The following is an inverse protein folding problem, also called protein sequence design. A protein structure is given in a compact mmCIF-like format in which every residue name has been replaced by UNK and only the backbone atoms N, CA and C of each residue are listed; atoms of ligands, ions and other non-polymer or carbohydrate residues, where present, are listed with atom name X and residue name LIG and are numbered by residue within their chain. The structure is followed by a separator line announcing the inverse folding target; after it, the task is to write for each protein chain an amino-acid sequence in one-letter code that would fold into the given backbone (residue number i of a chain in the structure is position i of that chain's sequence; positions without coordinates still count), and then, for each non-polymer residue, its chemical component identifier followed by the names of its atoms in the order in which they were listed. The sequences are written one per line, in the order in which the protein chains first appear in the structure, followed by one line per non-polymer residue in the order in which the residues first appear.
data_IF_897338011406
#
_entry.id   IF_897338011406
#
_cell.length_a   1.000
_cell.length_b   1.000
_cell.length_c   1.000
_cell.angle_alpha   90.00
_cell.angle_beta   90.00
_cell.angle_gamma   90.00
#
_symmetry.space_group_name_H-M   'P 1'
#
loop_
_entity.id
_entity.type
_entity.pdbx_description
1 polymer ?
#
# COMPACT_ATOMS: atom_id res chain seq x y z
N UNK A 1 -5.51 -31.30 0.18
CA UNK A 1 -4.45 -30.83 -0.62
C UNK A 1 -3.90 -30.00 0.21
N UNK A 2 -2.11 -29.91 0.75
CA UNK A 2 -1.65 -28.63 0.93
C UNK A 2 -1.15 -27.87 0.07
N UNK A 3 -1.38 -26.33 0.76
CA UNK A 3 -1.33 -25.20 -0.01
C UNK A 3 0.36 -25.43 -0.07
N UNK A 4 0.47 -24.72 -1.80
CA UNK A 4 1.55 -24.60 -2.38
C UNK A 4 2.37 -23.39 -1.30
N UNK A 5 3.11 -23.41 -0.71
CA UNK A 5 3.94 -22.89 0.18
C UNK A 5 4.46 -21.73 -0.80
N UNK A 6 4.14 -20.46 -0.91
CA UNK A 6 5.33 -19.45 -1.82
C UNK A 6 6.07 -18.93 -0.94
N UNK A 7 7.48 -19.19 -1.75
CA UNK A 7 8.95 -18.84 -0.88
C UNK A 7 8.94 -17.05 -1.31
N UNK A 8 8.60 -16.28 0.01
CA UNK A 8 9.16 -15.04 0.26
C UNK A 8 10.19 -14.73 -0.04
N UNK A 9 10.28 -13.20 -0.79
CA UNK A 9 11.81 -13.25 -1.28
C UNK A 9 12.13 -12.85 0.51
N UNK A 10 13.66 -12.38 0.41
CA UNK A 10 13.93 -11.95 1.83
C UNK A 10 14.39 -10.71 1.99
N UNK A 11 14.00 -10.40 2.81
CA UNK A 11 13.53 -8.57 3.08
C UNK A 11 13.79 -8.46 4.18
N UNK A 12 14.12 -6.86 4.39
CA UNK A 12 14.41 -6.20 5.93
C UNK A 12 12.97 -6.25 6.57
N UNK A 13 13.14 -6.16 8.09
CA UNK A 13 12.16 -5.97 8.94
C UNK A 13 11.88 -4.69 9.41
N UNK A 14 11.06 -4.21 8.82
CA UNK A 14 10.50 -2.20 9.23
C UNK A 14 9.04 -2.73 10.00
N UNK A 15 9.41 -2.08 11.22
CA UNK A 15 7.94 -2.13 12.11
C UNK A 15 7.55 -0.42 11.79
N UNK A 16 6.22 -0.50 11.99
CA UNK A 16 5.44 1.06 11.37
C UNK A 16 4.67 0.89 13.13
N UNK A 17 4.65 1.55 13.78
CA UNK A 17 4.13 1.31 14.71
C UNK A 17 4.00 0.10 15.77
N UNK A 18 2.90 -0.20 15.40
CA UNK A 18 3.01 -2.31 16.24
C UNK A 18 2.99 -3.24 15.35
N UNK A 19 3.33 -2.68 13.87
CA UNK A 19 2.84 -3.32 12.54
C UNK A 19 4.23 -3.35 11.79
N UNK A 20 4.76 -4.88 11.73
CA UNK A 20 6.17 -5.99 11.29
C UNK A 20 5.27 -5.75 9.35
N UNK A 21 6.32 -5.14 8.47
CA UNK A 21 6.35 -5.57 7.20
C UNK A 21 7.95 -6.23 6.59
N UNK A 22 7.91 -6.51 6.06
CA UNK A 22 9.14 -7.48 5.74
C UNK A 22 9.86 -8.30 6.68
N UNK A 23 10.85 -9.11 6.30
CA UNK A 23 11.08 -10.55 6.92
C UNK A 23 10.58 -11.47 7.61
N UNK A 24 9.91 -11.96 6.06
CA UNK A 24 9.14 -12.90 6.25
C UNK A 24 7.60 -12.58 6.74
N UNK A 25 7.08 -11.51 7.93
CA UNK A 25 6.18 -11.52 8.22
C UNK A 25 4.88 -11.53 6.71
N UNK A 26 3.86 -11.67 7.14
CA UNK A 26 2.82 -11.38 6.81
C UNK A 26 2.20 -10.29 5.76
N UNK A 27 2.07 -10.45 4.67
CA UNK A 27 1.50 -8.77 3.57
C UNK A 27 0.58 -8.40 3.79
N UNK A 28 0.96 -7.09 4.10
CA UNK A 28 0.07 -6.24 5.36
C UNK A 28 -0.55 -5.16 4.10
N UNK A 29 -2.03 -5.14 4.63
CA UNK A 29 -3.07 -4.43 3.64
C UNK A 29 -2.83 -2.87 4.29
N UNK A 30 -2.94 -2.06 3.61
CA UNK A 30 -2.51 -0.48 3.43
C UNK A 30 -3.97 0.02 2.95
N UNK A 31 -4.44 1.11 3.20
CA UNK A 31 -5.73 1.93 3.01
C UNK A 31 -5.16 3.07 2.83
N UNK A 32 -6.10 4.40 2.52
CA UNK A 32 -5.50 4.98 2.19
C UNK A 32 -7.02 6.43 2.03
N UNK A 33 -7.16 7.21 3.15
CA UNK A 33 -8.21 7.91 2.68
C UNK A 33 -8.26 9.01 1.59
N UNK A 34 -9.74 9.68 1.06
CA UNK A 34 -10.11 10.54 0.69
C UNK A 34 -10.75 11.72 0.82
N UNK A 35 -10.94 12.02 2.06
CA UNK A 35 -11.19 12.84 2.94
C UNK A 35 -9.90 14.20 2.74
N UNK A 36 -10.98 15.30 3.09
CA UNK A 36 -9.57 16.77 2.89
C UNK A 36 -9.20 16.20 4.93
N UNK A 37 -8.49 16.17 4.59
CA UNK A 37 -7.41 15.38 6.11
C UNK A 37 -7.21 17.12 7.66
N UNK A 38 -7.68 18.47 6.83
CA UNK A 38 -8.12 19.40 7.70
C UNK A 38 -8.92 19.27 8.32
N UNK A 39 -9.98 18.51 7.95
CA UNK A 39 -11.63 18.34 8.50
C UNK A 39 -10.80 16.32 9.58
N UNK A 40 -10.51 16.65 10.52
CA UNK A 40 -10.45 16.26 11.60
C UNK A 40 -11.50 15.15 11.89
N UNK A 41 -12.63 15.53 11.95
CA UNK A 41 -13.62 14.66 11.70
C UNK A 41 -14.32 13.36 11.33
N UNK A 42 -14.11 14.11 9.82
CA UNK A 42 -14.47 13.13 8.43
C UNK A 42 -13.33 12.15 8.54
N UNK A 43 -11.94 12.86 8.72
CA UNK A 43 -10.83 11.95 8.07
C UNK A 43 -10.91 11.08 9.68
N UNK A 44 -10.63 11.16 10.68
CA UNK A 44 -11.02 10.14 11.51
C UNK A 44 -12.53 8.97 11.50
N UNK A 45 -13.36 9.34 10.98
CA UNK A 45 -14.77 8.48 10.98
C UNK A 45 -14.31 7.67 9.75
N UNK A 46 -13.31 8.54 8.54
CA UNK A 46 -13.33 7.29 7.41
C UNK A 46 -11.85 6.69 7.67
N UNK A 47 -11.13 7.05 8.78
CA UNK A 47 -9.67 5.98 8.75
C UNK A 47 -9.89 4.62 9.83
N UNK A 48 -11.44 4.85 10.68
CA UNK A 48 -11.85 3.97 11.88
C UNK A 48 -12.37 2.95 10.53
N UNK A 49 -13.45 3.11 10.21
CA UNK A 49 -14.30 2.35 8.82
C UNK A 49 -13.05 1.75 8.03
N UNK A 50 -11.87 2.19 7.67
CA UNK A 50 -10.81 1.52 7.00
C UNK A 50 -9.99 0.19 8.21
N UNK A 51 -10.19 0.82 9.11
CA UNK A 51 -9.40 0.16 10.27
C UNK A 51 -10.18 -1.03 10.79
N UNK A 52 -11.66 -0.98 10.84
CA UNK A 52 -12.67 -1.85 10.78
C UNK A 52 -13.01 -3.02 9.96
N UNK A 53 -12.82 -2.50 8.80
CA UNK A 53 -12.57 -3.10 7.58
C UNK A 53 -11.32 -4.26 7.71
N UNK A 54 -10.59 -3.84 8.58
CA UNK A 54 -8.95 -4.54 8.27
C UNK A 54 -7.98 -4.18 7.80
N UNK A 55 -8.25 -2.48 7.63
CA UNK A 55 -6.90 -2.18 7.52
C UNK A 55 -5.89 -2.02 8.16
N UNK A 56 -4.52 -2.35 7.92
CA UNK A 56 -3.42 -2.12 9.01
C UNK A 56 -2.80 -1.10 9.23
N UNK A 57 -2.64 -0.30 8.19
CA UNK A 57 -2.08 0.62 8.38
C UNK A 57 -2.85 1.34 7.48
N UNK A 58 -3.15 3.06 7.66
CA UNK A 58 -4.01 4.11 6.88
C UNK A 58 -3.29 5.27 6.55
N UNK A 59 -3.50 5.66 5.32
CA UNK A 59 -2.43 7.02 4.66
C UNK A 59 -3.10 7.94 4.73
N UNK A 60 -3.06 8.99 5.32
CA UNK A 60 -3.35 10.08 5.09
C UNK A 60 -2.75 11.02 4.41
N UNK A 61 -3.20 12.19 3.79
CA UNK A 61 -2.66 12.97 2.77
C UNK A 61 -1.99 14.42 3.90
N UNK A 62 -1.09 14.78 3.97
CA UNK A 62 -0.43 16.28 4.53
C UNK A 62 0.34 17.19 3.82
N UNK A 63 -0.53 17.81 3.48
CA UNK A 63 -0.07 18.65 2.13
C UNK A 63 -0.59 20.11 2.77
N UNK A 64 -1.39 20.34 3.59
CA UNK A 64 -1.37 22.06 4.00
C UNK A 64 -0.88 22.02 5.55
N UNK A 65 -0.82 23.66 6.30
CA UNK A 65 -0.38 23.33 7.64
C UNK A 65 -1.88 23.23 8.16
N UNK A 66 -3.30 23.22 7.82
CA UNK A 66 -4.37 22.95 8.56
C UNK A 66 -4.65 21.38 8.46
N UNK A 67 -3.74 20.59 7.47
CA UNK A 67 -3.99 19.11 7.83
C UNK A 67 -2.99 18.88 8.79
N UNK A 68 -1.47 19.57 8.49
CA UNK A 68 -0.54 18.61 9.35
C UNK A 68 -0.95 18.99 10.61
N UNK A 69 -2.24 20.28 10.88
CA UNK A 69 -2.52 20.89 12.63
C UNK A 69 -3.70 19.50 13.34
N UNK A 70 -4.14 19.28 12.49
CA UNK A 70 -5.22 18.28 11.97
C UNK A 70 -4.89 16.91 12.54
N UNK A 71 -3.43 16.44 12.19
CA UNK A 71 -2.77 14.92 12.47
C UNK A 71 -3.20 14.93 14.02
N UNK A 72 -2.51 15.09 14.85
CA UNK A 72 -2.79 15.21 16.51
C UNK A 72 -4.05 14.82 17.13
N UNK A 73 -5.01 15.30 15.91
CA UNK A 73 -6.65 15.36 16.70
C UNK A 73 -7.19 14.54 16.50
N UNK A 74 -6.31 13.83 14.95
CA UNK A 74 -7.06 12.58 14.41
C UNK A 74 -6.92 11.42 15.14
N UNK A 75 -5.29 11.44 15.89
CA UNK A 75 -4.62 10.46 16.50
C UNK A 75 -5.73 10.44 17.73
N UNK A 76 -5.76 11.46 18.97
CA UNK A 76 -6.53 11.80 19.85
C UNK A 76 -7.58 10.82 19.65
N UNK A 77 -8.67 11.61 18.89
CA UNK A 77 -10.01 11.07 18.44
C UNK A 77 -9.99 9.54 17.75
N UNK A 78 -8.92 8.94 17.55
CA UNK A 78 -9.15 7.23 17.03
C UNK A 78 -8.23 6.30 18.67
N UNK A 79 -7.81 7.02 19.16
CA UNK A 79 -7.38 7.16 20.44
C UNK A 79 -8.90 6.56 21.30
N UNK A 80 -9.22 7.79 21.62
CA UNK A 80 -10.89 7.70 22.75
C UNK A 80 -12.19 6.77 21.78
N UNK A 81 -11.44 6.12 20.14
CA UNK A 81 -12.54 5.12 20.38
C UNK A 81 -11.79 3.79 20.18
N UNK A 82 -10.63 3.25 20.62
CA UNK A 82 -9.72 2.52 20.75
C UNK A 82 -9.43 1.88 19.85
N UNK A 83 -9.01 2.96 18.31
CA UNK A 83 -8.63 2.41 17.14
C UNK A 83 -7.46 2.88 17.29
N UNK A 84 -5.74 1.68 17.59
CA UNK A 84 -4.75 2.30 17.50
C UNK A 84 -3.88 2.13 15.77
N UNK A 85 -5.08 1.69 15.08
CA UNK A 85 -4.08 1.85 13.86
C UNK A 85 -2.92 2.99 13.23
N UNK A 86 -2.20 2.19 12.72
CA UNK A 86 -1.08 3.36 12.68
C UNK A 86 -1.05 4.44 10.95
N UNK A 87 -1.29 5.72 11.60
CA UNK A 87 -1.25 6.41 10.61
C UNK A 87 0.29 7.00 9.84
N UNK A 88 -0.24 6.84 8.44
CA UNK A 88 0.69 7.15 7.54
C UNK A 88 0.80 8.71 6.71
N UNK A 89 1.46 9.49 7.11
CA UNK A 89 1.76 10.67 6.23
C UNK A 89 2.09 10.90 4.98
N UNK A 90 1.21 11.32 4.37
CA UNK A 90 1.93 11.59 2.86
C UNK A 90 1.78 13.06 2.40
N UNK A 91 3.22 13.23 2.33
CA UNK A 91 3.55 14.26 2.27
C UNK A 91 3.91 14.82 0.53
N UNK A 92 3.87 16.10 0.52
CA UNK A 92 3.94 16.66 -1.19
C UNK A 92 5.03 17.59 -1.25
N UNK A 93 5.15 18.01 -1.85
CA UNK A 93 6.31 19.08 -2.30
C UNK A 93 6.84 20.29 -1.01
N UNK A 94 5.87 20.51 -0.11
CA UNK A 94 6.38 21.20 1.34
C UNK A 94 6.32 20.64 2.58
N UNK A 95 6.29 18.91 2.48
CA UNK A 95 6.64 18.22 3.27
C UNK A 95 7.77 18.69 4.65
N UNK A 96 8.63 19.19 3.99
CA UNK A 96 9.74 19.30 4.81
C UNK A 96 9.59 20.82 6.05
N UNK A 97 8.39 21.50 4.86
CA UNK A 97 8.07 22.23 6.06
C UNK A 97 7.34 22.14 6.88
N UNK A 98 6.29 21.41 6.66
CA UNK A 98 4.86 20.41 7.53
C UNK A 98 5.94 19.86 8.79
N UNK A 99 6.94 19.17 8.55
CA UNK A 99 7.31 18.17 9.11
C UNK A 99 7.89 19.42 10.64
N UNK A 100 8.37 19.88 9.97
CA UNK A 100 9.39 21.15 10.41
C UNK A 100 8.33 21.91 11.95
N UNK A 101 7.63 22.62 10.55
CA UNK A 101 6.62 23.40 11.63
C UNK A 101 5.79 23.45 12.65
N UNK A 102 5.02 21.57 12.30
CA UNK A 102 4.67 21.09 13.07
C UNK A 102 4.99 19.37 13.64
N UNK A 103 5.79 19.57 14.54
CA UNK A 103 6.36 18.60 15.87
C UNK A 103 5.33 17.32 15.28
N UNK A 104 4.16 17.96 16.52
CA UNK A 104 2.96 17.46 16.50
C UNK A 104 3.06 16.43 15.80
N UNK A 105 2.04 16.60 14.59
CA UNK A 105 2.36 15.76 13.36
C UNK A 105 2.76 14.78 13.31
N UNK A 106 4.32 15.69 12.97
CA UNK A 106 5.68 14.27 12.98
C UNK A 106 5.35 13.23 13.67
N UNK A 107 5.63 14.17 15.20
CA UNK A 107 5.32 13.00 16.53
C UNK A 107 3.78 11.51 15.93
N UNK A 108 2.70 12.08 15.86
CA UNK A 108 1.29 11.49 15.62
C UNK A 108 1.27 10.17 14.38
N UNK A 109 2.35 10.78 13.30
CA UNK A 109 2.56 10.11 12.33
C UNK A 109 3.51 8.60 13.00
N UNK A 110 3.04 7.54 12.04
CA UNK A 110 3.68 6.14 12.45
C UNK A 110 4.64 5.79 11.51
N UNK A 111 4.77 6.31 10.29
CA UNK A 111 5.62 6.63 8.95
C UNK A 111 5.07 7.39 8.02
N UNK A 112 6.48 8.16 7.48
CA UNK A 112 6.37 9.15 6.14
C UNK A 112 6.20 8.40 4.95
N UNK A 113 5.54 9.01 4.07
CA UNK A 113 5.73 8.69 2.70
C UNK A 113 6.21 9.57 1.84
N UNK A 114 7.49 9.36 1.25
CA UNK A 114 8.21 11.00 0.48
C UNK A 114 8.42 10.64 -1.05
N UNK A 115 7.61 11.04 -1.99
CA UNK A 115 8.07 11.18 -3.30
C UNK A 115 9.06 12.31 -3.88
N UNK A 116 10.52 11.43 -3.97
CA UNK A 116 11.59 12.50 -4.30
C UNK A 116 11.22 13.18 -5.15
N UNK A 117 10.22 13.03 -6.04
CA UNK A 117 10.51 13.66 -7.66
C UNK A 117 9.48 14.84 -7.25
N UNK A 118 8.94 15.09 -6.18
CA UNK A 118 7.83 15.75 -5.65
C UNK A 118 8.71 16.81 -4.57
N UNK A 119 9.31 16.71 -3.99
CA UNK A 119 10.34 17.31 -2.82
C UNK A 119 10.56 18.46 -3.80
N UNK A 120 10.33 19.71 -3.68
CA UNK A 120 11.24 20.51 -4.60
C UNK A 120 12.61 21.17 -4.31
N UNK A 121 13.12 20.75 -5.39
CA UNK A 121 14.65 21.40 -5.77
C UNK A 121 14.65 22.73 -6.13
N UNK A 122 14.19 23.11 -4.46
CA UNK A 122 14.29 24.90 -4.43
C UNK A 122 15.53 24.84 -4.58
N UNK A 123 16.06 26.21 -5.20
CA UNK A 123 17.58 27.00 -4.97
C UNK A 123 18.26 27.21 -3.74
N UNK A 124 17.14 27.10 -2.72
CA UNK A 124 17.77 27.39 -1.08
C UNK A 124 18.81 26.58 -0.80
N UNK A 125 19.99 26.63 -0.03
CA UNK A 125 20.67 25.70 0.37
C UNK A 125 20.65 24.50 1.26
N UNK A 126 19.52 24.70 1.45
CA UNK A 126 18.40 23.48 2.23
C UNK A 126 17.74 22.55 1.34
N UNK A 127 18.50 21.04 0.98
CA UNK A 127 17.68 20.03 0.38
C UNK A 127 16.47 19.53 1.16
N UNK A 128 14.93 19.86 0.84
CA UNK A 128 13.75 19.80 1.23
C UNK A 128 13.65 17.72 1.44
N UNK A 129 14.63 16.99 0.62
CA UNK A 129 14.76 15.53 1.20
C UNK A 129 15.47 15.16 2.33
N UNK A 130 16.74 15.46 2.51
CA UNK A 130 17.72 15.84 3.57
C UNK A 130 16.67 16.05 5.29
N UNK A 131 15.90 17.59 5.01
CA UNK A 131 15.20 18.07 6.13
C UNK A 131 14.03 16.82 6.75
N UNK A 132 13.03 16.19 5.28
CA UNK A 132 12.65 15.13 5.93
C UNK A 132 13.29 14.18 6.53
N UNK A 133 14.06 13.46 5.67
CA UNK A 133 15.00 12.14 6.41
C UNK A 133 15.65 12.30 8.24
N UNK A 134 16.17 13.96 8.06
CA UNK A 134 16.23 14.16 9.57
C UNK A 134 14.84 14.45 10.24
N UNK A 135 14.01 15.11 9.90
CA UNK A 135 12.76 14.55 10.85
C UNK A 135 12.26 13.24 11.38
N UNK A 136 12.58 12.47 10.24
CA UNK A 136 11.95 10.92 10.46
C UNK A 136 12.93 10.20 11.66
N UNK A 137 14.85 10.36 11.32
CA UNK A 137 15.28 9.88 12.37
C UNK A 137 15.33 11.11 13.58
N UNK A 138 14.61 11.81 13.70
CA UNK A 138 14.57 12.34 14.94
C UNK A 138 13.24 11.98 15.51
N UNK A 139 12.18 11.65 15.02
CA UNK A 139 11.16 11.43 15.49
C UNK A 139 11.17 9.63 15.78
N UNK A 140 12.51 9.19 15.26
CA UNK A 140 12.37 7.97 15.07
C UNK A 140 11.21 6.90 14.38
N UNK A 141 10.54 7.40 12.95
CA UNK A 141 10.26 6.85 12.42
C UNK A 141 10.71 6.41 10.85
N UNK A 142 9.89 5.30 10.41
CA UNK A 142 10.39 4.74 8.94
C UNK A 142 9.70 5.71 7.75
N UNK A 143 10.33 5.20 6.85
CA UNK A 143 10.41 6.25 5.62
C UNK A 143 9.68 4.94 4.62
N UNK A 144 8.67 5.31 3.63
CA UNK A 144 8.56 4.86 2.47
C UNK A 144 8.91 5.97 1.47
N UNK A 145 9.88 5.62 0.23
CA UNK A 145 10.56 5.97 -0.59
C UNK A 145 9.30 5.60 -1.68
N UNK A 146 8.64 6.64 -1.99
CA UNK A 146 7.78 6.05 -3.26
C UNK A 146 7.33 7.12 -4.58
N UNK A 147 8.51 6.31 -5.39
CA UNK A 147 8.71 7.25 -6.37
C UNK A 147 7.29 6.50 -7.62
N UNK A 148 7.33 7.53 -8.25
CA UNK A 148 6.03 7.54 -9.50
C UNK A 148 6.65 7.72 -10.70
N UNK A 149 6.01 7.15 -11.94
CA UNK A 149 6.56 7.36 -13.12
C UNK A 149 6.00 8.85 -13.46
N UNK A 150 4.83 9.15 -13.41
CA UNK A 150 4.73 10.82 -13.78
C UNK A 150 6.01 11.88 -13.05
N UNK A 151 5.99 11.33 -11.89
CA UNK A 151 6.83 12.74 -11.10
C UNK A 151 8.54 12.01 -11.16
N UNK A 152 9.12 11.35 -12.40
CA UNK A 152 10.57 11.19 -12.32
C UNK A 152 11.41 12.05 -12.78
N UNK A 153 12.34 11.93 -12.40
CA UNK A 153 13.43 13.46 -12.33
C UNK A 153 13.87 13.19 -14.07
N UNK A 154 13.69 14.21 -14.60
CA UNK A 154 13.41 14.35 -15.81
C UNK A 154 15.00 14.55 -16.03
N UNK A 155 16.01 14.77 -15.88
CA UNK A 155 17.41 14.63 -15.75
C UNK A 155 18.37 13.34 -16.05
N UNK A 156 17.73 12.56 -15.00
CA UNK A 156 18.04 11.04 -14.58
C UNK A 156 17.41 10.42 -16.29
N UNK A 157 16.00 11.04 -16.18
CA UNK A 157 15.66 9.54 -17.80
C UNK A 157 16.69 10.14 -18.89
N UNK A 158 17.14 11.88 -18.91
CA UNK A 158 17.40 11.82 -20.26
C UNK A 158 19.17 11.42 -20.26
N UNK A 159 19.74 11.55 -19.39
CA UNK A 159 21.30 10.94 -19.01
C UNK A 159 20.97 9.32 -19.18
N UNK A 160 19.98 9.18 -18.55
CA UNK A 160 19.97 7.67 -19.15
C UNK A 160 19.83 7.31 -20.54
N UNK A 161 18.54 8.28 -21.36
CA UNK A 161 18.42 7.55 -22.49
C UNK A 161 19.81 8.09 -23.43
N UNK A 162 20.72 8.92 -22.62
CA UNK A 162 21.67 9.54 -23.75
C UNK A 162 22.88 8.34 -23.37
N UNK A 163 23.18 7.50 -22.39
CA UNK A 163 23.71 6.35 -22.00
C UNK A 163 23.39 5.16 -23.31
N UNK A 164 22.37 4.99 -22.83
CA UNK A 164 21.66 3.81 -23.83
C UNK A 164 21.83 4.16 -25.47
N UNK A 165 21.37 5.26 -25.65
CA UNK A 165 21.94 5.65 -27.67
C UNK A 165 23.73 5.55 -27.91
N UNK A 166 24.80 5.65 -27.06
CA UNK A 166 26.14 4.81 -27.19
C UNK A 166 26.09 3.51 -26.58
N UNK A 167 25.30 2.59 -26.78
CA UNK A 167 25.72 1.54 -26.61
C UNK A 167 25.24 0.75 -28.00
N UNK A 168 25.90 -0.95 -27.97
CA UNK A 168 25.95 -1.07 -29.62
C UNK A 168 24.57 -1.41 -29.68
N UNK A 169 24.11 -2.17 -28.60
CA UNK A 169 22.33 -2.55 -28.66
C UNK A 169 21.78 -1.53 -27.70
N UNK A 170 21.06 -0.64 -28.60
CA UNK A 170 20.31 0.05 -27.55
C UNK A 170 19.08 -0.20 -27.05
N UNK A 171 18.38 -0.12 -26.00
CA UNK A 171 17.50 -0.71 -25.18
C UNK A 171 15.93 0.13 -25.53
N UNK A 172 14.97 -0.06 -25.99
CA UNK A 172 13.62 0.67 -25.90
C UNK A 172 13.74 1.49 -24.96
N UNK A 173 12.38 2.50 -25.22
CA UNK A 173 12.71 3.93 -24.70
C UNK A 173 11.80 3.39 -23.31
N UNK A 174 10.69 2.15 -22.96
CA UNK A 174 10.01 1.50 -21.94
C UNK A 174 11.11 1.33 -20.91
N UNK A 175 12.30 0.16 -21.51
CA UNK A 175 13.02 -0.04 -20.63
C UNK A 175 14.22 1.02 -19.98
N UNK A 176 14.55 1.68 -20.73
CA UNK A 176 15.46 2.79 -20.05
C UNK A 176 14.47 3.48 -18.93
N UNK A 177 13.39 3.78 -19.32
CA UNK A 177 12.07 4.69 -18.50
C UNK A 177 12.06 3.46 -16.65
N UNK A 178 12.02 2.59 -17.51
CA UNK A 178 11.51 1.26 -16.00
C UNK A 178 13.10 1.54 -15.33
N UNK A 179 14.12 1.10 -15.77
CA UNK A 179 15.82 1.63 -15.46
C UNK A 179 15.86 2.71 -14.36
N UNK A 180 15.42 4.12 -15.04
CA UNK A 180 15.43 5.39 -14.35
C UNK A 180 14.49 5.42 -13.37
N UNK A 181 13.19 4.47 -12.89
CA UNK A 181 12.68 4.64 -12.06
C UNK A 181 12.96 3.70 -11.18
N UNK A 182 13.59 2.54 -10.85
CA UNK A 182 14.30 2.06 -10.29
C UNK A 182 15.60 2.57 -9.74
N UNK A 183 16.43 2.87 -10.23
CA UNK A 183 17.78 3.96 -10.26
C UNK A 183 17.36 5.36 -9.13
N UNK A 184 16.29 5.81 -9.65
CA UNK A 184 15.51 6.97 -8.84
C UNK A 184 15.17 6.13 -7.44
N UNK A 185 14.65 5.40 -6.90
CA UNK A 185 14.28 4.38 -5.92
C UNK A 185 15.26 4.13 -4.82
N UNK A 186 16.33 3.67 -5.24
CA UNK A 186 17.31 3.09 -5.02
C UNK A 186 18.17 4.24 -4.63
N UNK A 187 18.56 4.93 -5.45
CA UNK A 187 19.55 6.31 -5.06
C UNK A 187 19.16 6.88 -4.13
N UNK A 188 17.54 7.25 -3.82
CA UNK A 188 16.93 8.12 -2.91
C UNK A 188 17.25 7.18 -1.35
N UNK A 189 17.01 5.95 -1.48
CA UNK A 189 17.14 4.79 -0.41
C UNK A 189 19.01 5.44 -0.03
N UNK A 190 19.93 4.95 -1.07
CA UNK A 190 21.14 5.23 -0.49
C UNK A 190 21.22 6.54 0.17
N UNK A 191 20.56 7.59 -0.32
CA UNK A 191 20.74 9.07 0.41
C UNK A 191 20.06 9.23 1.12
N UNK A 192 19.09 8.24 1.80
CA UNK A 192 18.39 8.64 3.03
C UNK A 192 19.36 7.75 3.68
N UNK A 193 20.08 6.42 4.10
CA UNK A 193 21.03 6.03 4.51
C UNK A 193 22.46 6.73 4.66
N UNK A 194 22.79 7.51 3.79
CA UNK A 194 23.99 8.54 3.94
C UNK A 194 23.90 9.41 4.88
N UNK A 195 22.30 9.76 5.03
CA UNK A 195 21.98 10.80 6.07
C UNK A 195 21.65 10.20 7.45
N UNK A 196 22.05 9.61 7.68
CA UNK A 196 21.40 8.30 9.07
C UNK A 196 20.37 7.53 8.92
N UNK A 197 19.29 7.82 8.04
CA UNK A 197 17.94 6.43 8.24
C UNK A 197 18.76 5.03 8.68
N UNK A 198 18.25 4.58 9.00
CA UNK A 198 18.67 2.90 9.21
C UNK A 198 18.17 2.12 8.03
N UNK A 199 18.85 1.51 7.44
CA UNK A 199 18.51 0.44 6.29
C UNK A 199 16.93 -0.20 6.42
N UNK A 200 17.11 -0.68 8.11
CA UNK A 200 15.90 -1.61 8.12
C UNK A 200 14.41 0.08 8.69
N UNK A 201 14.61 0.75 8.48
CA UNK A 201 13.78 2.21 8.28
C UNK A 201 13.02 2.80 6.92
N UNK A 202 13.71 1.99 6.15
CA UNK A 202 13.26 2.33 4.29
C UNK A 202 12.36 1.43 4.05
N UNK A 203 11.51 1.70 3.49
CA UNK A 203 10.29 0.67 2.55
C UNK A 203 10.52 1.72 1.04
N UNK A 204 10.33 0.74 0.06
CA UNK A 204 10.09 1.16 -1.18
C UNK A 204 9.41 1.12 -2.09
N UNK A 205 8.63 2.09 -3.02
CA UNK A 205 7.61 1.57 -3.59
C UNK A 205 7.91 2.30 -5.24
N UNK A 206 7.81 1.96 -6.31
CA UNK A 206 8.09 1.91 -7.92
C UNK A 206 6.15 2.04 -8.33
N UNK A 207 5.76 2.97 -8.43
CA UNK A 207 4.70 3.10 -9.21
C UNK A 207 4.13 3.39 -10.36
N UNK A 208 3.57 2.67 -11.56
CA UNK A 208 3.26 3.07 -12.76
C UNK A 208 1.92 2.24 -13.34
N UNK A 209 1.04 2.68 -13.90
CA UNK A 209 -0.27 2.45 -14.30
C UNK A 209 -0.57 1.51 -15.25
N UNK A 210 0.72 0.58 -16.25
CA UNK A 210 0.57 -0.63 -16.81
C UNK A 210 0.96 -1.96 -15.80
N UNK A 211 0.15 -2.82 -16.01
CA UNK A 211 0.19 -4.20 -15.57
C UNK A 211 1.86 -4.32 -15.76
N UNK A 212 2.32 -5.01 -16.82
CA UNK A 212 3.05 -5.53 -17.77
C UNK A 212 4.58 -4.59 -16.84
N UNK A 213 4.44 -3.58 -16.95
CA UNK A 213 5.59 -2.85 -15.98
C UNK A 213 5.78 -2.53 -15.17
N UNK A 214 4.80 -2.97 -14.06
CA UNK A 214 4.77 -3.13 -12.62
C UNK A 214 5.23 -4.74 -12.24
N UNK A 215 5.52 -5.52 -13.33
CA UNK A 215 5.13 -6.73 -13.00
C UNK A 215 7.28 -6.44 -13.28
N UNK A 216 7.38 -6.26 -14.44
CA UNK A 216 8.67 -5.81 -14.78
C UNK A 216 9.97 -5.35 -13.76
N UNK A 217 8.99 -3.89 -13.45
CA UNK A 217 9.58 -2.84 -12.82
C UNK A 217 10.07 -3.63 -11.05
N UNK A 218 9.19 -4.29 -10.85
CA UNK A 218 9.17 -4.96 -9.00
C UNK A 218 10.42 -6.12 -9.00
N UNK A 219 9.83 -7.00 -10.10
CA UNK A 219 11.15 -8.30 -10.72
C UNK A 219 12.43 -7.81 -10.53
N UNK A 220 12.37 -6.53 -11.69
CA UNK A 220 14.17 -5.76 -11.40
C UNK A 220 14.78 -5.41 -10.02
N UNK A 221 13.52 -4.78 -9.07
CA UNK A 221 14.04 -4.10 -8.05
C UNK A 221 14.10 -5.12 -7.02
N UNK A 222 13.78 -6.10 -7.03
CA UNK A 222 13.36 -7.31 -5.87
C UNK A 222 14.72 -8.18 -5.80
N UNK A 223 15.54 -8.43 -7.15
CA UNK A 223 17.28 -8.59 -7.42
C UNK A 223 18.05 -7.56 -7.28
N UNK A 224 17.42 -6.09 -6.73
CA UNK A 224 18.63 -5.12 -6.55
C UNK A 224 18.81 -4.90 -5.17
N UNK A 225 18.04 -5.21 -4.46
CA UNK A 225 17.93 -4.65 -3.04
C UNK A 225 16.77 -5.79 -2.18
N UNK A 226 17.19 -5.42 -0.59
CA UNK A 226 16.75 -6.24 0.12
C UNK A 226 15.39 -5.59 0.83
N UNK A 227 15.33 -4.49 0.69
CA UNK A 227 14.36 -2.85 1.36
C UNK A 227 13.13 -4.19 1.11
N UNK A 228 12.05 -3.85 2.56
CA UNK A 228 10.99 -3.72 2.28
C UNK A 228 9.78 -3.60 1.07
N UNK A 229 9.14 -3.85 0.30
CA UNK A 229 8.19 -3.50 -0.89
C UNK A 229 7.10 -3.62 -0.64
N UNK A 230 6.53 -2.33 -1.54
CA UNK A 230 5.15 -1.93 -0.98
C UNK A 230 4.41 -1.93 -2.62
N UNK A 231 4.00 -2.97 -3.10
CA UNK A 231 2.85 -3.17 -3.98
C UNK A 231 1.63 -2.08 -4.17
N UNK A 232 1.69 -1.63 -5.46
CA UNK A 232 0.43 -1.01 -5.64
C UNK A 232 0.62 -0.44 -7.42
N UNK A 233 -0.89 -1.00 -8.04
CA UNK A 233 -1.03 -0.25 -9.22
C UNK A 233 -1.87 0.89 -9.14
N UNK A 234 -1.18 2.15 -10.18
CA UNK A 234 -1.61 3.55 -9.88
C UNK A 234 -2.44 3.41 -11.05
N UNK A 235 -3.73 4.49 -10.83
CA UNK A 235 -4.69 4.42 -11.77
C UNK A 235 -5.36 3.46 -12.75
N UNK A 236 -5.59 2.38 -11.37
CA UNK A 236 -6.28 1.10 -12.42
C UNK A 236 -7.43 1.16 -12.99
N UNK A 237 -7.90 1.98 -12.13
CA UNK A 237 -9.72 2.35 -13.19
C UNK A 237 -10.64 2.13 -12.37
N UNK A 238 -11.98 2.28 -12.26
CA UNK A 238 -12.75 1.85 -12.16
C UNK A 238 -13.61 0.61 -11.79
N UNK A 239 -14.26 0.24 -10.80
CA UNK A 239 -15.20 -0.76 -10.71
C UNK A 239 -13.97 -2.14 -11.51
N UNK A 240 -14.69 -3.08 -11.99
CA UNK A 240 -14.00 -5.06 -12.21
C UNK A 240 -13.02 -4.38 -12.71
N UNK A 241 -12.72 -3.18 -13.76
CA UNK A 241 -11.72 -3.07 -14.59
C UNK A 241 -10.46 -2.51 -13.71
N UNK A 242 -10.61 -1.87 -12.52
CA UNK A 242 -9.39 -1.26 -11.51
C UNK A 242 -8.67 -2.61 -10.54
N UNK A 243 -10.05 -3.37 -10.59
CA UNK A 243 -9.56 -4.67 -9.58
C UNK A 243 -9.45 -5.86 -10.36
N UNK A 244 -9.73 -5.73 -11.78
CA UNK A 244 -8.98 -7.15 -12.44
C UNK A 244 -7.33 -6.69 -12.49
N UNK A 245 -7.14 -5.13 -13.30
CA UNK A 245 -5.49 -4.89 -13.17
C UNK A 245 -4.62 -5.29 -12.01
N UNK A 246 -5.36 -4.64 -10.88
CA UNK A 246 -4.86 -4.84 -9.81
C UNK A 246 -4.65 -5.94 -9.15
N UNK A 247 -5.42 -6.88 -9.58
CA UNK A 247 -5.10 -8.38 -8.98
C UNK A 247 -4.60 -8.76 -9.98
N UNK A 248 -4.37 -8.75 -11.53
CA UNK A 248 -3.43 -9.13 -12.33
C UNK A 248 -1.83 -8.78 -12.16
N UNK A 249 -1.56 -7.80 -11.96
CA UNK A 249 -0.29 -7.35 -11.25
C UNK A 249 0.20 -7.50 -9.85
N UNK A 250 -0.53 -7.63 -9.05
CA UNK A 250 -0.52 -8.18 -7.58
C UNK A 250 -0.27 -9.39 -7.65
N UNK A 251 -1.40 -10.52 -8.34
CA UNK A 251 -1.40 -11.89 -7.95
C UNK A 251 0.12 -12.32 -8.69
N UNK A 252 0.69 -11.88 -9.81
CA UNK A 252 1.73 -12.72 -10.46
C UNK A 252 3.25 -12.05 -9.48
N UNK A 253 3.47 -11.03 -8.75
CA UNK A 253 4.48 -10.44 -7.55
C UNK A 253 4.97 -11.35 -6.74
N UNK A 254 3.54 -11.01 -6.13
CA UNK A 254 3.16 -12.12 -4.74
C UNK A 254 3.00 -13.64 -4.97
N UNK A 255 2.65 -14.29 -6.16
CA UNK A 255 3.26 -15.36 -6.53
C UNK A 255 4.87 -15.42 -6.84
N UNK A 256 5.27 -14.65 -6.82
CA UNK A 256 7.04 -14.71 -7.23
C UNK A 256 7.67 -14.71 -5.63
N UNK A 257 6.80 -14.26 -4.39
CA UNK A 257 7.36 -14.01 -2.96
C UNK A 257 7.59 -12.65 -3.21
N UNK A 258 7.12 -11.44 -4.11
CA UNK A 258 7.60 -10.32 -4.49
C UNK A 258 6.60 -9.48 -3.00
N UNK A 259 6.67 -8.28 -2.36
CA UNK A 259 5.82 -7.67 -2.00
C UNK A 259 5.62 -7.96 -0.22
N UNK A 260 5.37 -7.19 0.39
CA UNK A 260 5.90 -7.10 1.90
C UNK A 260 4.40 -5.76 2.74
N UNK A 261 3.87 -5.27 1.69
CA UNK A 261 2.63 -4.62 1.66
C UNK A 261 1.89 -3.97 0.53
N UNK A 262 0.57 -3.97 0.44
CA UNK A 262 -0.06 -3.50 -0.67
C UNK A 262 -1.13 -2.86 -0.60
N UNK A 263 -1.36 -2.12 -1.70
CA UNK A 263 -2.89 -1.25 -1.61
C UNK A 263 -3.17 -1.23 -3.01
N UNK A 264 -4.49 -1.29 -2.84
CA UNK A 264 -5.64 -1.21 -3.81
C UNK A 264 -5.89 0.36 -4.55
N UNK A 265 -5.64 0.70 -5.43
CA UNK A 265 -6.26 2.02 -5.65
C UNK A 265 -6.69 2.01 -6.62
N UNK A 266 -8.85 1.90 -6.37
CA UNK A 266 -9.67 1.92 -7.13
C UNK A 266 -9.76 3.68 -7.63
N UNK A 267 -10.41 4.31 -8.71
CA UNK A 267 -11.31 5.69 -8.80
C UNK A 267 -12.63 4.75 -8.21
N UNK A 268 -13.23 5.81 -6.94
CA UNK A 268 -14.62 5.42 -6.30
C UNK A 268 -15.56 5.56 -7.15
N UNK A 269 -16.78 4.61 -6.84
CA UNK A 269 -17.72 4.94 -8.08
C UNK A 269 -18.30 6.08 -6.93
N UNK A 270 -19.32 6.80 -7.97
CA UNK A 270 -20.26 7.49 -7.15
C UNK A 270 -21.01 7.02 -6.06
N UNK A 271 -20.62 7.06 -4.64
CA UNK A 271 -21.15 6.82 -3.54
C UNK A 271 -20.73 5.41 -2.93
N UNK A 272 -19.78 5.27 -3.49
CA UNK A 272 -19.02 4.40 -3.55
C UNK A 272 -18.04 4.02 -2.02
N UNK A 273 -17.93 3.02 -1.38
CA UNK A 273 -17.69 3.26 0.05
C UNK A 273 -15.65 2.78 -0.30
N UNK A 274 -15.09 3.55 0.59
CA UNK A 274 -13.63 3.66 0.47
C UNK A 274 -13.09 2.23 1.07
N UNK A 275 -14.16 1.81 1.84
CA UNK A 275 -13.53 0.33 2.22
C UNK A 275 -13.50 -0.82 1.72
N UNK A 276 -13.87 -1.03 0.28
CA UNK A 276 -13.86 -1.67 -1.01
C UNK A 276 -12.53 -1.99 -1.44
N UNK A 277 -11.68 -0.86 -0.57
CA UNK A 277 -10.49 -1.53 -1.77
C UNK A 277 -9.65 -1.94 -0.62
N UNK A 278 -9.92 -2.28 0.40
CA UNK A 278 -9.71 -3.15 1.82
C UNK A 278 -10.02 -4.62 1.38
N UNK A 279 -11.58 -4.35 1.19
CA UNK A 279 -12.25 -5.68 1.00
C UNK A 279 -11.60 -6.82 -0.76
N UNK A 280 -10.79 -5.53 -1.53
CA UNK A 280 -10.36 -6.07 -2.69
C UNK A 280 -9.00 -7.12 -2.18
N UNK A 281 -8.38 -6.03 -1.62
CA UNK A 281 -6.65 -6.48 -1.17
C UNK A 281 -6.94 -7.66 -0.31
N UNK A 282 -7.90 -7.99 0.65
CA UNK A 282 -7.64 -9.15 1.26
C UNK A 282 -8.23 -10.18 1.01
N UNK A 283 -9.13 -10.16 -0.25
CA UNK A 283 -9.62 -11.20 -1.27
C UNK A 283 -8.22 -11.90 -1.98
N UNK A 284 -7.83 -11.14 -2.56
CA UNK A 284 -6.54 -11.10 -3.47
C UNK A 284 -5.48 -11.87 -2.52
N UNK A 285 -4.83 -11.51 -1.27
CA UNK A 285 -4.20 -12.36 -0.29
C UNK A 285 -4.97 -13.50 -0.23
N UNK A 286 -6.00 -13.60 0.39
CA UNK A 286 -7.01 -15.08 0.68
C UNK A 286 -7.13 -15.56 -0.29
N UNK A 287 -7.51 -15.58 -1.89
CA UNK A 287 -7.60 -16.28 -2.66
C UNK A 287 -6.55 -17.23 -3.33
N UNK A 288 -5.20 -16.14 -2.82
CA UNK A 288 -3.81 -16.47 -3.28
C UNK A 288 -2.95 -17.92 -1.97
N UNK A 289 -3.58 -17.88 -1.11
CA UNK A 289 -3.54 -18.20 0.45
C UNK A 289 -2.00 -18.15 0.80
N UNK A 290 -2.20 -16.50 0.60
CA UNK A 290 -1.22 -16.15 1.65
C UNK A 290 -0.93 -15.18 2.83
N UNK A 291 -2.44 -15.52 2.84
CA UNK A 291 -3.41 -14.72 3.98
C UNK A 291 -4.91 -15.11 4.36
N UNK A 292 -5.37 -15.82 5.78
CA UNK A 292 -6.80 -15.66 5.82
C UNK A 292 -7.75 -14.22 6.53
N UNK A 293 -8.77 -14.13 6.29
CA UNK A 293 -9.01 -12.89 6.95
C UNK A 293 -10.61 -13.14 7.29
N UNK A 294 -11.54 -14.23 6.68
CA UNK A 294 -12.62 -14.30 6.93
C UNK A 294 -12.90 -15.64 6.15
N UNK A 295 -13.70 -16.36 6.67
CA UNK A 295 -14.05 -18.08 6.07
C UNK A 295 -14.68 -17.70 4.45
N UNK A 296 -13.78 -18.61 3.65
CA UNK A 296 -14.19 -18.31 2.28
C UNK A 296 -15.55 -18.93 1.80
N UNK A 297 -16.25 -17.77 1.51
CA UNK A 297 -17.67 -18.34 0.69
C UNK A 297 -17.49 -19.19 -0.78
N UNK A 298 -17.63 -20.19 -1.17
CA UNK A 298 -17.77 -20.92 -2.10
C UNK A 298 -19.23 -21.41 -2.72
N UNK A 299 -19.54 -20.70 -3.60
CA UNK A 299 -20.76 -21.13 -4.57
C UNK A 299 -21.22 -21.43 -5.72
N UNK A 300 -21.90 -22.25 -6.07
CA UNK A 300 -22.15 -22.19 -7.45
C UNK A 300 -22.46 -21.22 -8.53
N UNK A 301 -22.07 -21.60 -9.42
CA UNK A 301 -22.31 -20.16 -10.66
C UNK A 301 -23.77 -20.24 -10.74
N UNK A 302 -24.40 -21.26 -10.37
CA UNK A 302 -25.57 -21.48 -11.47
C UNK A 302 -25.73 -22.26 -13.11
N UNK A 303 -26.12 -23.25 -13.16
CA UNK A 303 -26.42 -23.71 -14.19
C UNK A 303 -27.92 -23.87 -14.70
N UNK A 304 -27.79 -24.21 -15.89
CA UNK A 304 -29.58 -24.99 -16.27
C UNK A 304 -30.57 -25.87 -15.37
N UNK A 305 -29.92 -26.78 -14.42
CA UNK A 305 -30.15 -27.19 -13.57
C UNK A 305 -30.58 -26.62 -12.42
N UNK A 306 -30.43 -25.33 -11.88
CA UNK A 306 -30.51 -24.54 -11.28
C UNK A 306 -32.17 -23.90 -11.05
N UNK A 307 -32.64 -24.50 -10.48
CA UNK A 307 -34.13 -23.71 -10.95
C UNK A 307 -34.79 -22.28 -10.16
N UNK A 308 -33.79 -21.76 -9.03
CA UNK A 308 -34.02 -20.79 -8.14
C UNK A 308 -32.61 -20.03 -7.98
N UNK A 309 -33.47 -18.68 -7.50
CA UNK A 309 -32.03 -17.96 -6.98
C UNK A 309 -31.84 -17.74 -5.78
N UNK A 310 -32.45 -18.67 -5.10
CA UNK A 310 -32.22 -18.56 -3.26
C UNK A 310 -31.18 -19.25 -2.83
N UNK A 311 -30.17 -19.96 -3.51
CA UNK A 311 -28.42 -20.18 -3.17
C UNK A 311 -27.82 -18.84 -3.16
N UNK A 312 -28.19 -17.94 -4.61
CA UNK A 312 -26.99 -16.96 -4.46
C UNK A 312 -27.81 -15.84 -3.60
N UNK A 313 -29.15 -15.86 -3.02
CA UNK A 313 -29.21 -15.05 -1.83
C UNK A 313 -28.62 -15.36 -0.60
N UNK A 314 -28.62 -16.70 -0.15
CA UNK A 314 -28.18 -17.36 0.81
C UNK A 314 -26.23 -17.60 0.34
N UNK A 315 -25.87 -17.87 0.12
CA UNK A 315 -24.35 -16.90 -0.74
C UNK A 315 -23.99 -15.74 0.69
N UNK A 316 -24.67 -14.56 -0.62
CA UNK A 316 -24.79 -13.19 -0.01
C UNK A 316 -24.91 -12.79 0.96
N UNK A 317 -25.63 -13.42 1.83
CA UNK A 317 -26.61 -13.21 3.12
C UNK A 317 -25.53 -14.09 4.37
N UNK A 318 -24.97 -15.07 3.49
CA UNK A 318 -23.79 -15.95 4.66
C UNK A 318 -22.57 -15.29 4.64
N UNK A 319 -22.52 -15.11 3.55
CA UNK A 319 -21.01 -14.02 3.54
C UNK A 319 -21.33 -13.03 4.22
N UNK A 320 -21.72 -12.56 4.10
CA UNK A 320 -22.09 -10.84 5.09
C UNK A 320 -22.22 -11.21 6.58
N UNK A 321 -22.87 -12.33 6.93
CA UNK A 321 -22.70 -12.43 8.28
C UNK A 321 -21.71 -13.18 8.67
N UNK A 322 -20.64 -13.73 7.91
CA UNK A 322 -19.35 -14.12 8.23
C UNK A 322 -18.31 -13.21 8.84
N UNK A 323 -18.79 -12.47 7.82
CA UNK A 323 -17.56 -10.97 8.12
C UNK A 323 -18.34 -9.85 9.23
N UNK A 324 -19.58 -9.86 9.25
CA UNK A 324 -20.21 -8.79 10.68
C UNK A 324 -19.66 -10.07 11.89
N UNK A 325 -19.78 -10.88 12.16
CA UNK A 325 -19.01 -12.03 13.33
C UNK A 325 -18.00 -12.33 13.38
N UNK A 326 -17.09 -11.92 12.26
CA UNK A 326 -15.26 -12.18 12.66
C UNK A 326 -14.63 -11.47 13.69
N UNK A 327 -14.98 -10.18 14.01
CA UNK A 327 -13.99 -9.49 15.24
C UNK A 327 -14.54 -10.18 16.35
N UNK A 328 -15.66 -11.05 16.29
CA UNK A 328 -15.80 -11.57 17.70
C UNK A 328 -15.53 -13.30 17.85
N UNK A 329 -15.48 -13.79 16.63
CA UNK A 329 -15.13 -15.07 16.15
C UNK A 329 -13.40 -15.37 16.48
N UNK A 330 -12.67 -13.94 16.15
CA UNK A 330 -11.52 -14.28 16.18
C UNK A 330 -10.96 -14.50 17.06
N UNK A 331 -11.71 -13.39 18.50
CA UNK A 331 -11.57 -13.79 19.70
C UNK A 331 -11.75 -15.22 20.34
N UNK A 332 -12.84 -16.03 20.17
CA UNK A 332 -13.41 -17.18 20.41
C UNK A 332 -13.02 -18.45 20.14
N UNK A 333 -12.68 -18.61 18.41
CA UNK A 333 -12.36 -19.65 17.75
C UNK A 333 -10.66 -19.82 16.77
N UNK A 334 -9.98 -20.18 17.43
CA UNK A 334 -8.58 -19.99 16.98
C UNK A 334 -8.81 -20.32 15.32
N UNK A 335 -8.18 -19.86 14.06
CA UNK A 335 -8.07 -20.37 12.84
C UNK A 335 -9.77 -20.00 12.09
N UNK A 336 -10.42 -19.51 12.52
CA UNK A 336 -11.70 -19.60 11.66
C UNK A 336 -11.83 -18.98 10.87
N UNK A 337 -10.87 -17.82 10.62
CA UNK A 337 -10.37 -17.50 9.24
C UNK A 337 -10.17 -18.44 8.27
N UNK A 338 -9.60 -19.35 8.73
CA UNK A 338 -9.26 -20.48 7.11
C UNK A 338 -10.78 -21.56 6.73
N UNK A 339 -11.82 -21.45 7.37
CA UNK A 339 -12.96 -22.06 7.15
C UNK A 339 -13.16 -21.68 5.45
N UNK A 340 -13.50 -22.95 5.02
CA UNK A 340 -14.34 -22.99 3.97
C UNK A 340 -15.52 -23.36 4.17
N UNK A 341 -16.80 -22.24 3.33
CA UNK A 341 -18.45 -22.65 3.52
C UNK A 341 -18.71 -22.81 2.24
N UNK A 342 -19.08 -24.15 1.73
CA UNK A 342 -19.96 -23.75 0.60
C UNK A 342 -21.25 -24.25 0.38
N UNK A 343 -21.85 -23.29 -0.65
CA UNK A 343 -23.29 -23.10 -0.91
C UNK A 343 -23.49 -23.41 -2.33
N UNK A 344 -24.29 -24.59 -2.11
CA UNK A 344 -24.88 -25.28 -3.77
C UNK A 344 -26.09 -25.00 -4.29
N UNK A 345 -26.66 -24.58 -5.19
CA UNK A 345 -27.66 -24.71 -5.46
C UNK A 345 -28.04 -26.12 -6.35
N UNK A 346 -27.99 -26.73 -6.51
CA UNK A 346 -28.75 -28.00 -6.98
C UNK A 346 -27.94 -29.62 -5.87
N UNK A 347 -29.09 -30.25 -5.86
CA UNK A 347 -28.85 -31.39 -5.26
C UNK A 347 -28.54 -32.11 -6.57
#
# INVERSE_FOLDING_TARGET
MGAIAIKRRPSQRVLVGKVLLGGGAPVVVQSMTNTDTADAEATTQQVYELAETGSELVRITVNTPEAAAAVPQIRSRLDNMGCDVPLIGDFHYNGHRLLTEFPDCAQALAKYRINPGNVGRNRSDEDPFSIMIAAAIRHNKPVRIGVNWGSLDQNLVVRMMDENSRQAEPKDVGEVTRAALIAAARQSAQRAEQLGLAHNRIVLSCKVSEVQDLIAVYRALALQCDYALHLGLTEAGMGSKGIVASTAALAVLLQEGIGDTIRISLTPEPGGSRTREVVVAQEILQTMGLRAFAPMVVACPGCGRTTSSFFQELAQSIQAHLRSQMPVWRERYEGVENMTVAVMGCI
#
